data_IF_698209682637
#
_entry.id   IF_698209682637
#
_cell.length_a   1.000
_cell.length_b   1.000
_cell.length_c   1.000
_cell.angle_alpha   90.00
_cell.angle_beta   90.00
_cell.angle_gamma   90.00
#
_symmetry.space_group_name_H-M   'P 1'
#
loop_
_entity.id
_entity.type
_entity.pdbx_description
1 polymer ?
#
# COMPACT_ATOMS: atom_id res chain seq x y z
N UNK A 1 -10.57 -1.61 -20.17
CA UNK A 1 -10.00 -0.61 -20.09
C UNK A 1 -8.35 -0.49 -19.62
N UNK A 2 -7.36 -0.09 -20.32
CA UNK A 2 -6.18 0.34 -19.47
C UNK A 2 -5.94 1.67 -18.91
N UNK A 3 -5.76 1.81 -17.56
CA UNK A 3 -5.37 2.60 -16.73
C UNK A 3 -4.07 3.07 -15.93
N UNK A 4 -3.84 4.20 -16.24
CA UNK A 4 -2.45 4.77 -15.41
C UNK A 4 -2.59 4.42 -13.68
N UNK A 5 -1.84 3.40 -13.76
CA UNK A 5 -1.50 2.96 -11.55
C UNK A 5 0.15 3.46 -11.28
N UNK A 6 -0.06 3.64 -10.08
CA UNK A 6 0.82 4.51 -8.95
C UNK A 6 0.72 3.22 -8.25
N UNK A 7 1.76 2.63 -8.02
CA UNK A 7 2.57 1.48 -7.02
C UNK A 7 3.43 2.30 -6.37
N UNK A 8 3.37 2.74 -4.72
CA UNK A 8 4.19 3.93 -4.11
C UNK A 8 4.79 1.66 -3.07
N UNK A 9 6.02 2.48 -3.35
CA UNK A 9 6.97 0.79 -2.48
C UNK A 9 6.81 -0.47 -3.26
N UNK A 10 6.91 0.30 -4.81
CA UNK A 10 6.51 -0.79 -5.73
C UNK A 10 7.52 -1.58 -6.33
N UNK A 11 9.07 -1.57 -6.11
CA UNK A 11 10.03 -1.98 -5.86
C UNK A 11 10.55 -3.39 -5.27
N UNK A 12 9.71 -3.53 -4.41
CA UNK A 12 9.78 -5.16 -3.81
C UNK A 12 8.38 -5.58 -3.30
N UNK A 13 8.76 -7.02 -2.72
CA UNK A 13 7.28 -7.61 -1.95
C UNK A 13 5.88 -7.39 -2.60
N UNK A 14 5.07 -6.87 -1.98
CA UNK A 14 3.44 -6.55 -2.40
C UNK A 14 3.67 -5.71 -3.36
N UNK A 15 4.69 -4.55 -2.81
CA UNK A 15 4.34 -3.52 -4.16
C UNK A 15 4.27 -4.24 -5.46
N UNK A 16 5.79 -4.60 -5.43
CA UNK A 16 6.13 -5.17 -6.97
C UNK A 16 5.26 -6.65 -7.60
N UNK A 17 4.53 -7.28 -6.90
CA UNK A 17 3.71 -8.07 -7.08
C UNK A 17 2.47 -7.85 -7.58
N UNK A 18 2.21 -6.39 -6.95
CA UNK A 18 1.11 -5.71 -7.38
C UNK A 18 1.28 -5.17 -8.82
N UNK A 19 2.60 -4.56 -8.69
CA UNK A 19 2.77 -3.53 -10.22
C UNK A 19 2.68 -4.74 -11.20
N UNK A 20 3.13 -6.02 -10.93
CA UNK A 20 3.35 -7.06 -11.86
C UNK A 20 2.01 -7.47 -12.76
N UNK A 21 1.41 -7.64 -11.45
CA UNK A 21 -0.14 -8.12 -12.24
C UNK A 21 -1.12 -7.17 -12.65
N UNK A 22 -1.04 -5.66 -12.27
CA UNK A 22 -1.31 -4.72 -13.19
C UNK A 22 -1.07 -4.52 -14.32
N UNK A 23 0.35 -4.59 -14.77
CA UNK A 23 0.88 -4.71 -16.26
C UNK A 23 0.24 -5.74 -16.73
N UNK A 24 0.44 -6.73 -16.04
CA UNK A 24 -0.53 -8.20 -16.97
C UNK A 24 -1.60 -7.97 -17.16
N UNK A 25 -2.52 -7.34 -16.39
CA UNK A 25 -3.79 -6.70 -16.99
C UNK A 25 -3.75 -5.76 -18.16
N UNK A 26 -2.49 -4.77 -18.56
CA UNK A 26 -2.42 -4.07 -19.52
C UNK A 26 -2.61 -2.74 -19.23
N UNK A 27 -2.51 -2.47 -17.72
CA UNK A 27 -2.31 -1.28 -17.49
C UNK A 27 -0.73 -0.76 -17.71
N UNK A 28 -1.31 0.83 -17.87
CA UNK A 28 0.73 1.55 -17.42
C UNK A 28 0.47 2.02 -16.12
N UNK A 29 1.97 0.86 -15.90
CA UNK A 29 2.10 0.76 -14.58
C UNK A 29 3.49 1.75 -14.07
N UNK A 30 3.78 2.81 -12.91
CA UNK A 30 4.70 3.31 -12.63
C UNK A 30 4.88 2.74 -10.92
N UNK A 31 6.07 2.71 -10.69
CA UNK A 31 6.27 2.37 -8.99
C UNK A 31 7.24 3.53 -8.88
N UNK A 32 6.94 3.98 -7.52
CA UNK A 32 7.83 5.10 -6.78
C UNK A 32 8.82 4.11 -5.68
N UNK A 33 9.86 4.51 -5.63
CA UNK A 33 10.46 4.41 -4.18
C UNK A 33 11.53 5.27 -4.07
N UNK A 34 12.57 5.56 -2.95
CA UNK A 34 13.19 5.91 -2.62
C UNK A 34 14.65 5.69 -3.82
N UNK A 35 15.31 4.41 -3.28
CA UNK A 35 16.20 3.85 -4.37
C UNK A 35 15.46 3.16 -5.75
N UNK A 36 16.53 3.24 -6.44
CA UNK A 36 16.37 1.81 -7.67
C UNK A 36 15.91 0.83 -7.08
N UNK A 37 15.22 -0.11 -7.86
CA UNK A 37 15.30 -1.39 -7.87
C UNK A 37 16.52 -1.97 -7.78
N UNK A 38 16.86 -3.50 -7.20
CA UNK A 38 17.85 -4.08 -7.07
C UNK A 38 18.33 -4.70 -8.63
N UNK A 39 16.95 -5.12 -9.08
CA UNK A 39 16.61 -5.60 -10.16
C UNK A 39 15.96 -5.05 -11.26
N UNK A 40 16.33 -5.12 -12.70
CA UNK A 40 15.44 -4.40 -13.56
C UNK A 40 14.02 -4.77 -13.22
N UNK A 41 12.99 -4.09 -13.49
CA UNK A 41 11.73 -4.29 -13.39
C UNK A 41 11.25 -4.63 -14.57
N UNK A 42 10.26 -5.45 -14.55
CA UNK A 42 9.65 -6.29 -15.33
C UNK A 42 9.83 -5.33 -17.08
N UNK A 43 8.96 -5.71 -17.91
CA UNK A 43 8.46 -4.81 -19.35
C UNK A 43 7.02 -4.16 -18.92
N UNK A 44 6.88 -2.59 -19.48
CA UNK A 44 5.31 -1.96 -19.21
C UNK A 44 5.58 -1.74 -17.70
N UNK A 45 6.72 -1.60 -16.46
CA UNK A 45 6.57 -0.95 -15.33
C UNK A 45 7.81 -0.05 -15.58
N UNK A 46 7.59 0.89 -14.78
CA UNK A 46 8.70 2.17 -15.07
C UNK A 46 8.63 2.80 -14.03
N UNK A 47 9.84 3.19 -13.14
CA UNK A 47 10.10 3.14 -11.99
C UNK A 47 10.61 4.76 -11.78
N UNK A 48 10.28 5.54 -11.54
CA UNK A 48 10.40 7.07 -10.58
C UNK A 48 10.26 6.93 -8.80
N UNK A 49 11.75 7.78 -8.94
CA UNK A 49 12.26 7.72 -7.16
C UNK A 49 11.31 8.72 -6.74
N UNK A 50 10.80 8.68 -5.55
CA UNK A 50 10.55 9.51 -4.64
C UNK A 50 10.22 9.18 -3.34
N UNK A 51 10.86 9.87 -1.99
CA UNK A 51 10.58 10.11 -1.22
C UNK A 51 8.78 10.50 -0.38
N UNK A 52 8.43 9.49 -0.17
CA UNK A 52 6.91 9.91 0.70
C UNK A 52 6.79 11.28 1.78
N UNK A 53 8.29 11.49 2.55
CA UNK A 53 8.36 12.76 3.09
C UNK A 53 8.83 13.53 2.60
N UNK A 54 9.51 13.98 1.55
CA UNK A 54 9.95 14.77 0.30
C UNK A 54 8.73 15.30 -0.46
N UNK A 55 7.70 16.29 -0.42
CA UNK A 55 6.78 17.17 -1.18
C UNK A 55 6.54 17.17 -2.21
N UNK A 56 7.84 17.95 -2.54
CA UNK A 56 8.29 18.43 -3.70
C UNK A 56 9.55 17.18 -5.07
N UNK A 57 9.77 16.92 -4.41
CA UNK A 57 10.08 15.69 -4.95
C UNK A 57 9.34 14.87 -5.47
N UNK A 58 7.87 14.44 -4.48
CA UNK A 58 6.69 13.76 -5.10
C UNK A 58 6.25 13.96 -5.73
N UNK A 59 5.92 15.88 -5.93
CA UNK A 59 5.38 16.13 -7.40
C UNK A 59 6.28 16.45 -8.32
N UNK A 60 7.18 16.16 -8.60
CA UNK A 60 8.33 16.26 -9.33
C UNK A 60 7.67 14.43 -10.31
N UNK A 61 8.23 13.84 -9.21
CA UNK A 61 7.97 12.32 -9.53
C UNK A 61 6.56 11.87 -10.46
N UNK A 62 5.44 12.61 -9.90
CA UNK A 62 4.02 12.71 -10.23
C UNK A 62 3.74 13.13 -11.74
N UNK A 63 4.71 14.72 -11.90
CA UNK A 63 4.62 15.30 -12.82
C UNK A 63 5.21 13.59 -14.13
N UNK A 64 6.27 13.47 -13.74
CA UNK A 64 6.96 12.52 -15.05
C UNK A 64 6.38 11.67 -15.03
N UNK A 65 5.52 11.06 -14.29
CA UNK A 65 4.76 10.04 -14.86
C UNK A 65 3.58 10.77 -15.26
N UNK A 66 2.88 11.30 -14.81
CA UNK A 66 1.43 11.84 -16.27
C UNK A 66 2.11 11.90 -17.49
N UNK A 67 3.61 12.80 -17.88
CA UNK A 67 3.95 13.10 -19.22
C UNK A 67 4.37 11.66 -19.46
N UNK A 68 4.58 10.85 -19.19
CA UNK A 68 4.85 9.36 -19.79
C UNK A 68 3.73 8.60 -19.99
N UNK A 69 2.67 8.74 -18.88
CA UNK A 69 1.58 7.43 -18.91
C UNK A 69 0.23 8.60 -18.87
N UNK A 70 0.11 9.37 -18.87
CA UNK A 70 -1.40 10.03 -18.77
C UNK A 70 -1.58 10.56 -17.24
N UNK A 71 -3.14 10.23 -17.34
CA UNK A 71 -3.47 10.83 -15.90
C UNK A 71 -3.37 9.85 -15.21
N UNK A 72 -3.27 10.03 -13.26
CA UNK A 72 -3.37 9.20 -12.87
C UNK A 72 -4.65 8.46 -12.08
N UNK A 73 -4.99 7.03 -12.18
CA UNK A 73 -6.28 7.08 -12.15
C UNK A 73 -6.38 5.88 -11.09
N UNK A 74 -5.38 5.30 -10.96
CA UNK A 74 -5.20 3.93 -10.06
C UNK A 74 -4.06 4.36 -8.88
N UNK A 75 -4.23 4.31 -7.38
CA UNK A 75 -3.68 4.41 -6.65
C UNK A 75 -3.38 3.37 -5.57
N UNK A 76 -2.16 2.41 -5.83
CA UNK A 76 -1.89 2.02 -4.51
C UNK A 76 -0.72 2.19 -3.39
N UNK A 77 -1.35 2.93 -2.60
CA UNK A 77 -0.81 3.44 -1.61
C UNK A 77 0.28 1.85 -0.42
N UNK A 78 1.53 1.58 -0.92
CA UNK A 78 1.64 0.54 0.00
C UNK A 78 3.25 1.00 0.15
N UNK A 79 4.02 1.81 0.05
CA UNK A 79 4.91 2.41 0.58
C UNK A 79 5.00 2.44 2.41
N UNK A 80 5.71 2.18 3.09
CA UNK A 80 5.99 2.06 4.50
C UNK A 80 7.30 1.26 4.75
N UNK A 81 7.97 1.91 5.67
CA UNK A 81 8.94 1.55 6.81
C UNK A 81 8.40 1.10 8.45
N UNK A 82 9.29 0.56 9.02
CA UNK A 82 8.91 0.51 10.22
C UNK A 82 10.37 0.38 11.16
N UNK A 83 10.21 1.10 12.61
CA UNK A 83 11.29 1.06 13.32
C UNK A 83 11.00 0.67 14.50
N UNK A 84 11.43 -0.93 14.63
CA UNK A 84 10.39 -1.90 15.95
C UNK A 84 11.56 -1.22 17.82
N UNK A 85 10.66 -0.79 18.25
CA UNK A 85 11.36 -0.68 19.52
C UNK A 85 10.29 -0.62 20.78
N UNK A 86 10.84 -0.86 21.96
CA UNK A 86 9.79 -0.93 23.13
C UNK A 86 9.50 0.54 23.49
N UNK A 87 7.71 1.16 23.65
CA UNK A 87 7.52 1.85 23.88
C UNK A 87 8.36 3.00 24.46
N UNK A 88 9.21 2.41 25.66
CA UNK A 88 10.26 3.35 27.06
C UNK A 88 11.30 3.72 25.99
N UNK A 89 11.61 2.96 24.69
CA UNK A 89 13.07 3.21 24.35
C UNK A 89 12.59 3.92 22.58
N UNK A 90 11.90 4.15 22.06
CA UNK A 90 11.15 4.67 20.94
C UNK A 90 11.05 5.87 21.19
N UNK A 91 12.05 6.89 20.59
CA UNK A 91 12.02 8.24 20.79
C UNK A 91 10.70 8.77 19.85
N UNK A 92 10.53 9.73 20.20
CA UNK A 92 9.47 10.85 19.57
C UNK A 92 9.89 10.81 17.70
N UNK A 93 11.48 10.74 17.30
CA UNK A 93 11.59 11.38 15.89
C UNK A 93 11.33 10.41 15.30
N UNK A 94 11.69 8.93 15.74
CA UNK A 94 11.52 7.58 15.43
C UNK A 94 10.21 7.61 14.90
N UNK A 95 9.35 7.42 15.98
CA UNK A 95 7.58 7.72 16.40
C UNK A 95 7.11 8.62 14.91
N UNK A 96 7.60 10.00 14.84
CA UNK A 96 7.58 10.61 14.14
C UNK A 96 7.94 10.23 12.53
N UNK A 97 9.07 9.60 12.19
CA UNK A 97 9.31 9.30 11.12
C UNK A 97 8.87 8.00 10.39
N UNK A 98 8.42 7.34 11.24
CA UNK A 98 7.80 5.91 10.75
C UNK A 98 6.30 6.66 10.44
N UNK A 99 5.26 7.54 11.26
CA UNK A 99 3.92 8.09 10.98
C UNK A 99 4.33 9.12 9.48
N UNK A 100 4.96 9.80 9.46
CA UNK A 100 5.18 11.01 8.29
C UNK A 100 5.28 9.83 7.17
N UNK A 101 6.09 9.07 7.13
CA UNK A 101 6.41 8.31 5.76
C UNK A 101 4.88 7.13 5.96
N UNK A 102 4.25 6.61 6.72
CA UNK A 102 3.37 5.12 5.93
C UNK A 102 2.02 5.86 5.85
N UNK A 103 1.67 7.17 6.63
CA UNK A 103 0.46 7.59 6.78
C UNK A 103 0.34 8.77 6.03
N UNK A 104 1.25 10.32 6.85
CA UNK A 104 1.08 11.08 6.09
C UNK A 104 1.69 11.04 4.79
N UNK A 105 2.77 10.34 4.43
CA UNK A 105 3.04 9.94 2.65
C UNK A 105 1.73 9.61 1.79
N UNK A 106 1.37 8.92 2.71
CA UNK A 106 -0.32 8.50 2.17
C UNK A 106 -1.08 9.11 2.05
N UNK A 107 -1.58 10.18 2.81
CA UNK A 107 -1.99 11.35 2.68
C UNK A 107 -1.47 12.04 1.28
N UNK A 108 -0.13 12.47 1.51
CA UNK A 108 0.21 13.45 0.65
C UNK A 108 0.10 12.88 -0.83
N UNK A 109 0.43 11.83 -1.35
CA UNK A 109 0.33 11.18 -2.85
C UNK A 109 -1.07 10.76 -3.25
N UNK A 110 -2.14 10.55 -2.39
CA UNK A 110 -2.98 10.71 -2.82
C UNK A 110 -4.09 11.84 -2.65
N UNK A 111 -3.86 12.93 -2.08
CA UNK A 111 -4.39 14.49 -2.20
C UNK A 111 -4.07 15.14 -3.79
N UNK A 112 -2.66 14.54 -4.36
CA UNK A 112 -2.17 14.91 -5.53
C UNK A 112 -2.85 14.35 -6.84
N UNK A 113 -3.21 12.40 -6.95
CA UNK A 113 -3.14 11.63 -7.44
C UNK A 113 -5.37 12.27 -8.06
N UNK A 114 -5.75 12.27 -6.89
CA UNK A 114 -7.08 12.53 -6.99
C UNK A 114 -7.50 13.50 -7.40
N UNK A 115 -6.97 14.67 -7.99
CA UNK A 115 -7.27 15.59 -8.41
C UNK A 115 -7.44 15.01 -10.46
N UNK A 116 -6.56 13.93 -10.84
CA UNK A 116 -6.80 13.41 -12.21
C UNK A 116 -8.07 12.44 -12.05
N UNK A 117 -8.31 11.67 -11.11
CA UNK A 117 -9.30 11.03 -11.04
C UNK A 117 -10.35 11.88 -10.93
N UNK A 118 -10.98 13.37 -10.21
CA UNK A 118 -12.21 13.93 -10.42
C UNK A 118 -12.30 14.32 -11.79
N UNK A 119 -11.37 14.85 -12.48
CA UNK A 119 -11.71 14.76 -13.66
C UNK A 119 -11.59 13.69 -14.55
N UNK A 120 -11.24 12.85 -14.80
CA UNK A 120 -11.63 11.61 -15.29
C UNK A 120 -13.10 11.11 -14.79
N UNK A 121 -13.76 11.13 -13.46
CA UNK A 121 -14.98 11.18 -12.99
C UNK A 121 -15.05 9.32 -12.77
N UNK A 122 -13.55 9.00 -12.28
CA UNK A 122 -13.56 7.52 -12.35
C UNK A 122 -11.78 7.41 -11.39
N UNK A 123 -11.73 6.76 -10.79
CA UNK A 123 -11.01 6.39 -9.50
C UNK A 123 -10.87 5.27 -8.49
N UNK A 124 -9.76 4.31 -8.56
CA UNK A 124 -9.64 3.85 -7.65
C UNK A 124 -8.03 4.26 -6.82
N UNK A 125 -8.93 4.08 -5.12
CA UNK A 125 -7.57 4.38 -3.90
C UNK A 125 -7.31 3.09 -3.37
N UNK A 126 -6.60 2.32 -3.08
CA UNK A 126 -5.69 1.42 -2.41
C UNK A 126 -5.05 1.68 -1.81
N UNK A 127 -5.35 1.47 0.18
CA UNK A 127 -4.13 1.46 0.70
C UNK A 127 -3.67 0.28 1.48
N UNK A 128 -2.55 0.36 1.34
CA UNK A 128 -1.91 -1.02 2.43
C UNK A 128 -1.57 -0.91 3.39
N UNK A 129 -2.52 -1.39 4.50
CA UNK A 129 -2.55 -1.47 6.06
C UNK A 129 -1.28 -2.45 6.60
N UNK A 130 -1.87 -2.75 7.77
CA UNK A 130 -1.53 -4.18 8.16
C UNK A 130 -2.18 -4.89 9.63
N UNK A 131 -2.54 -5.92 9.49
CA UNK A 131 -3.52 -6.41 10.79
C UNK A 131 -2.63 -6.02 11.95
N UNK A 132 -1.66 -5.39 12.25
CA UNK A 132 -1.06 -4.94 13.57
C UNK A 132 -1.49 -3.34 13.62
N UNK A 133 -1.95 -2.56 12.34
CA UNK A 133 -2.99 -1.75 12.53
C UNK A 133 -4.27 -2.36 13.32
N UNK A 134 -4.55 -3.11 13.90
CA UNK A 134 -5.75 -3.32 14.37
C UNK A 134 -5.55 -4.17 15.65
N UNK A 135 -4.83 -5.27 15.56
CA UNK A 135 -4.45 -5.91 16.87
C UNK A 135 -3.79 -5.15 17.58
N UNK A 136 -2.39 -4.72 17.35
CA UNK A 136 -1.29 -4.32 17.57
C UNK A 136 -0.07 -4.90 18.05
N UNK A 137 1.08 -4.46 18.09
CA UNK A 137 1.81 -5.48 18.69
C UNK A 137 3.05 -4.76 19.12
N UNK A 138 3.44 -5.40 20.01
CA UNK A 138 5.13 -5.39 21.12
C UNK A 138 5.89 -4.62 20.26
N UNK A 139 6.51 -3.48 20.77
CA UNK A 139 7.53 -2.53 19.93
C UNK A 139 7.09 -2.20 18.24
N UNK A 140 5.69 -2.22 18.43
CA UNK A 140 5.51 -1.65 16.88
C UNK A 140 4.18 -0.17 17.24
N UNK A 141 4.48 0.23 18.20
CA UNK A 141 3.39 1.34 18.63
C UNK A 141 3.40 2.19 17.65
N UNK A 142 4.47 2.77 16.48
CA UNK A 142 4.59 3.97 15.65
C UNK A 142 3.73 3.25 14.47
N UNK A 143 4.59 1.97 14.19
CA UNK A 143 3.52 1.23 13.18
C UNK A 143 2.29 1.09 12.92
N UNK A 144 2.25 0.54 14.22
CA UNK A 144 0.19 -0.01 14.64
C UNK A 144 -0.45 1.46 14.22
N UNK A 145 0.17 2.56 15.33
CA UNK A 145 -0.51 3.54 14.90
C UNK A 145 -0.51 4.45 13.64
N UNK A 146 0.05 4.15 12.85
CA UNK A 146 0.47 4.59 10.91
C UNK A 146 -0.91 3.90 10.83
N UNK A 147 -0.54 2.61 10.52
CA UNK A 147 -1.59 1.96 9.83
C UNK A 147 -3.25 1.43 9.93
N UNK A 148 -3.23 1.75 11.31
CA UNK A 148 -4.14 2.01 11.84
C UNK A 148 -5.37 3.25 11.26
N UNK A 149 -4.22 4.37 11.11
CA UNK A 149 -4.47 5.81 11.03
C UNK A 149 -5.07 5.93 9.24
N UNK A 150 -4.78 5.01 8.54
CA UNK A 150 -4.47 4.83 7.38
C UNK A 150 -6.73 4.65 7.04
N UNK A 151 -7.19 3.34 8.06
CA UNK A 151 -8.52 3.30 8.06
C UNK A 151 -9.40 4.40 7.77
N UNK A 152 -8.73 5.65 8.85
CA UNK A 152 -9.34 6.87 8.81
C UNK A 152 -9.68 7.92 7.40
N UNK A 153 -8.71 7.41 6.80
CA UNK A 153 -8.27 8.60 6.00
C UNK A 153 -8.90 7.86 4.59
N UNK A 154 -9.01 6.81 4.72
CA UNK A 154 -9.48 6.03 3.28
C UNK A 154 -10.50 6.06 3.37
N UNK A 155 -11.87 5.84 4.46
CA UNK A 155 -12.84 6.13 4.62
C UNK A 155 -13.73 7.72 4.58
N UNK A 156 -12.94 8.74 4.76
CA UNK A 156 -13.08 9.85 4.73
C UNK A 156 -13.06 10.31 3.14
N UNK A 157 -11.70 9.79 2.75
CA UNK A 157 -11.82 9.75 0.86
C UNK A 157 -12.50 9.24 0.28
N UNK A 158 -12.99 8.03 1.07
CA UNK A 158 -14.56 7.41 0.22
C UNK A 158 -15.63 8.29 0.06
N UNK A 159 -16.01 8.92 1.41
CA UNK A 159 -17.09 10.09 1.14
C UNK A 159 -16.95 11.44 0.67
N UNK A 160 -15.84 11.44 0.50
CA UNK A 160 -15.72 12.60 -0.26
C UNK A 160 -15.99 12.74 -1.55
N UNK A 161 -15.29 11.68 -2.13
CA UNK A 161 -15.36 11.74 -3.63
C UNK A 161 -15.71 10.32 -4.24
N UNK A 162 -16.79 10.06 -3.66
CA UNK A 162 -17.64 8.79 -4.30
C UNK A 162 -18.98 9.71 -5.00
N UNK A 163 -19.48 10.62 -4.99
CA UNK A 163 -19.81 11.33 -6.23
C UNK A 163 -19.15 11.94 -7.39
N UNK A 164 -18.14 11.68 -7.30
CA UNK A 164 -17.13 11.62 -8.69
C UNK A 164 -16.82 10.48 -9.37
N UNK A 165 -16.95 8.81 -8.56
CA UNK A 165 -16.76 7.81 -9.55
C UNK A 165 -15.79 6.93 -8.66
N UNK A 166 -15.14 8.02 -7.56
CA UNK A 166 -14.16 7.00 -7.36
C UNK A 166 -14.20 6.39 -5.95
N UNK A 167 -13.60 5.79 -5.75
CA UNK A 167 -13.70 4.59 -4.36
C UNK A 167 -12.37 4.28 -3.71
N UNK A 168 -12.31 4.13 -2.40
CA UNK A 168 -10.70 4.28 -1.57
C UNK A 168 -11.32 2.96 -0.58
N UNK A 169 -10.42 2.21 -0.29
CA UNK A 169 -10.70 1.14 0.59
C UNK A 169 -8.97 0.53 0.99
N UNK A 170 -8.98 -0.24 1.92
CA UNK A 170 -8.09 -0.40 2.28
C UNK A 170 -7.68 -2.11 2.07
N UNK A 171 -6.78 -2.57 2.32
CA UNK A 171 -6.43 -4.10 2.05
C UNK A 171 -5.10 -3.93 3.65
N UNK A 172 -5.72 -5.11 4.76
CA UNK A 172 -5.07 -5.49 5.39
C UNK A 172 -4.48 -7.03 5.59
N UNK A 173 -2.92 -6.80 5.09
CA UNK A 173 -2.16 -7.98 4.91
C UNK A 173 -1.77 -8.53 6.13
N UNK A 174 -1.82 -9.80 6.68
CA UNK A 174 -1.47 -11.12 7.96
C UNK A 174 0.37 -10.82 7.17
N UNK A 175 0.68 -11.92 8.30
CA UNK A 175 2.12 -12.32 8.08
C UNK A 175 2.67 -12.36 6.36
N UNK A 176 3.42 -11.90 5.59
CA UNK A 176 3.52 -12.05 4.35
C UNK A 176 4.80 -12.55 4.02
N UNK A 177 5.10 -13.48 2.97
CA UNK A 177 6.38 -14.20 2.70
C UNK A 177 6.72 -12.78 1.76
N UNK A 178 7.85 -11.88 2.54
CA UNK A 178 8.88 -11.16 1.77
C UNK A 178 10.09 -11.46 2.31
N UNK A 179 11.41 -10.26 1.96
CA UNK A 179 12.30 -10.45 2.60
C UNK A 179 12.38 -9.69 4.00
N UNK A 180 11.71 -9.34 4.35
CA UNK A 180 11.13 -9.08 6.01
C UNK A 180 10.98 -10.03 6.98
N UNK A 181 10.35 -11.21 6.52
CA UNK A 181 10.81 -12.63 7.45
C UNK A 181 12.03 -13.43 7.06
N UNK A 182 12.39 -13.56 6.06
CA UNK A 182 14.05 -13.81 5.43
C UNK A 182 14.63 -13.86 6.50
N UNK A 183 14.61 -12.66 7.34
CA UNK A 183 15.66 -12.37 8.61
C UNK A 183 14.92 -12.93 10.01
N UNK A 184 13.99 -13.70 9.96
CA UNK A 184 13.35 -14.68 11.08
C UNK A 184 13.77 -16.04 11.04
N UNK A 185 14.08 -16.75 12.20
CA UNK A 185 14.41 -17.89 12.01
C UNK A 185 13.25 -19.41 12.05
N UNK A 186 13.33 -20.35 11.70
CA UNK A 186 12.30 -21.28 11.41
C UNK A 186 11.83 -21.43 12.39
N UNK A 187 11.96 -21.56 13.63
CA UNK A 187 11.18 -21.77 14.93
C UNK A 187 10.13 -20.40 15.02
N UNK A 188 10.38 -19.66 14.51
CA UNK A 188 9.60 -17.80 14.73
C UNK A 188 8.63 -17.96 13.70
N UNK A 189 8.89 -18.39 12.71
CA UNK A 189 8.34 -18.80 11.46
C UNK A 189 6.94 -19.65 11.87
N UNK A 190 7.73 -21.01 12.10
CA UNK A 190 6.49 -21.84 12.56
C UNK A 190 5.55 -21.16 13.50
N UNK A 191 5.74 -20.69 14.33
CA UNK A 191 4.94 -20.24 16.06
C UNK A 191 4.42 -19.13 14.90
N UNK A 192 4.66 -18.31 14.19
CA UNK A 192 3.78 -17.14 13.27
C UNK A 192 2.64 -18.10 12.78
N UNK A 193 3.19 -19.12 11.57
CA UNK A 193 2.28 -20.09 11.02
C UNK A 193 1.11 -20.67 11.78
N UNK A 194 1.45 -21.22 13.04
CA UNK A 194 0.36 -22.02 13.69
C UNK A 194 -0.50 -20.87 14.33
N UNK A 195 -0.41 -19.53 14.06
CA UNK A 195 -1.09 -18.72 14.87
C UNK A 195 -2.39 -18.32 13.67
N UNK A 196 -1.63 -18.61 12.58
CA UNK A 196 -2.46 -18.46 11.17
C UNK A 196 -3.82 -19.97 10.74
N UNK A 197 -4.85 -19.34 11.11
CA UNK A 197 -6.05 -20.46 10.36
C UNK A 197 -5.72 -21.04 9.60
N UNK A 198 -5.32 -21.00 8.15
CA UNK A 198 -4.86 -21.45 7.23
C UNK A 198 -2.98 -21.96 7.43
N UNK A 199 -2.35 -22.11 8.68
CA UNK A 199 -1.50 -22.75 8.66
C UNK A 199 -0.19 -22.07 7.88
N UNK A 200 -0.29 -21.28 7.54
CA UNK A 200 0.57 -20.31 6.74
C UNK A 200 0.95 -19.17 6.75
N UNK A 201 2.03 -18.46 6.12
CA UNK A 201 1.80 -17.17 5.80
C UNK A 201 1.48 -16.22 4.59
N UNK A 202 0.70 -15.82 4.17
CA UNK A 202 0.91 -15.51 2.80
C UNK A 202 1.78 -15.36 1.78
N UNK A 203 1.50 -15.47 0.38
CA UNK A 203 2.85 -14.73 -0.67
C UNK A 203 2.11 -13.22 -0.77
N UNK A 204 3.14 -12.26 -1.41
CA UNK A 204 2.73 -11.24 -2.17
C UNK A 204 1.28 -11.65 -3.32
N UNK A 205 1.21 -12.22 -4.06
CA UNK A 205 0.80 -12.42 -4.94
C UNK A 205 -0.42 -12.34 -4.50
N UNK A 206 -0.98 -13.06 -3.48
CA UNK A 206 -2.05 -13.60 -2.90
C UNK A 206 -2.87 -11.60 -2.12
N UNK A 207 -1.96 -11.01 -1.45
CA UNK A 207 -2.48 -10.06 -1.40
C UNK A 207 -2.18 -8.96 -2.58
N UNK A 208 -1.36 -8.81 -3.73
CA UNK A 208 -1.39 -8.61 -5.28
C UNK A 208 -3.44 -8.66 -5.76
N UNK A 209 -3.76 -10.11 -5.32
CA UNK A 209 -4.98 -10.08 -5.78
C UNK A 209 -6.02 -9.28 -5.58
N UNK A 210 -6.19 -9.22 -4.19
CA UNK A 210 -6.76 -8.69 -3.60
C UNK A 210 -6.64 -7.02 -3.77
N UNK A 211 -5.31 -6.54 -4.06
CA UNK A 211 -5.89 -5.16 -4.30
C UNK A 211 -6.03 -4.62 -5.97
N UNK A 212 -5.77 -5.98 -6.84
CA UNK A 212 -6.26 -5.97 -8.02
C UNK A 212 -7.80 -5.91 -8.41
N UNK A 213 -8.56 -6.72 -7.89
CA UNK A 213 -9.95 -6.74 -7.27
C UNK A 213 -10.53 -5.21 -7.19
N UNK A 214 -9.75 -4.86 -6.15
CA UNK A 214 -10.64 -3.35 -5.30
C UNK A 214 -10.31 -2.57 -6.32
N UNK A 215 -9.32 -2.71 -7.11
CA UNK A 215 -8.69 -1.56 -8.39
C UNK A 215 -9.72 -2.05 -9.50
N UNK A 216 -10.80 -2.87 -9.59
CA UNK A 216 -11.22 -3.18 -10.79
C UNK A 216 -12.44 -2.31 -10.83
N UNK A 217 -12.96 -2.75 -11.98
CA UNK A 217 -14.59 -2.35 -12.31
C UNK A 217 -15.66 -3.33 -11.27
N UNK A 218 -15.39 -4.60 -11.08
CA UNK A 218 -16.03 -5.37 -10.41
C UNK A 218 -15.94 -4.82 -9.26
N UNK A 219 -14.94 -3.98 -8.54
CA UNK A 219 -15.40 -3.29 -6.80
C UNK A 219 -15.55 -2.01 -7.45
N UNK A 220 -16.62 -1.83 -8.26
CA UNK A 220 -16.81 -0.31 -8.03
C UNK A 220 -18.21 -0.27 -7.40
N UNK A 221 -18.88 -0.95 -6.94
CA UNK A 221 -19.64 -0.58 -5.11
C UNK A 221 -19.30 -0.73 -4.10
N UNK A 222 -17.67 -1.25 -4.22
CA UNK A 222 -17.01 -1.65 -3.25
C UNK A 222 -16.27 -0.02 -2.64
N UNK A 223 -16.55 0.67 -1.54
CA UNK A 223 -15.60 1.62 -0.75
C UNK A 223 -16.26 2.19 0.29
N UNK A 224 -14.73 2.57 1.24
CA UNK A 224 -14.56 2.94 2.79
C UNK A 224 -14.36 0.91 3.14
N UNK A 225 -14.28 0.04 2.28
CA UNK A 225 -14.08 -1.32 2.54
C UNK A 225 -12.73 -1.68 3.18
N UNK A 226 -12.85 -2.33 4.31
CA UNK A 226 -11.29 -3.19 4.63
C UNK A 226 -11.30 -4.64 4.68
N UNK A 227 -10.43 -4.81 3.42
CA UNK A 227 -10.26 -6.71 2.98
C UNK A 227 -9.10 -7.09 3.80
N UNK A 228 -9.78 -7.94 4.71
CA UNK A 228 -8.04 -8.56 5.13
C UNK A 228 -7.66 -9.50 4.19
N UNK A 229 -6.00 -9.89 4.18
CA UNK A 229 -5.38 -10.87 3.45
C UNK A 229 -4.30 -11.39 4.29
N UNK A 230 -5.07 -12.25 5.54
CA UNK A 230 -4.46 -12.22 6.81
C UNK A 230 -4.42 -13.92 6.86
N UNK A 231 -5.24 -14.85 6.54
CA UNK A 231 -5.35 -16.15 6.36
C UNK A 231 -6.55 -16.60 7.55
N UNK A 232 -6.96 -15.71 7.80
CA UNK A 232 -7.73 -15.27 8.95
C UNK A 232 -7.37 -15.15 10.54
N UNK A 233 -6.20 -14.49 10.55
CA UNK A 233 -5.65 -14.25 11.63
C UNK A 233 -6.31 -13.29 12.49
N UNK A 234 -6.79 -12.44 11.82
CA UNK A 234 -7.60 -11.31 12.59
C UNK A 234 -8.93 -10.97 12.35
N UNK A 235 -9.64 -12.06 12.54
CA UNK A 235 -10.91 -12.26 12.23
C UNK A 235 -11.70 -10.97 12.93
N UNK A 236 -12.95 -10.25 12.09
CA UNK A 236 -13.71 -9.60 13.04
C UNK A 236 -13.40 -7.85 12.91
N UNK A 237 -12.29 -7.91 12.38
CA UNK A 237 -12.18 -6.27 11.66
C UNK A 237 -12.79 -5.47 11.15
#
# INVERSE_FOLDING_TARGET
>A
MSHTVVVTGGTRGIGLATAIRMAGDGHRVAVTARNPPAEPLPDGITFHAADMTDAEGLDAALADIRDQHGPIEILVANAGLTHDQLVLRLSDDDFAAVVDTNLTGSYRIAKRVVRDMMKARWGRLVFVSSVVGFSGQTGQANYAASKAGLLGLARTLAREFASRGITSNVVVPGPIQTAMLDTVDDATLDSIAAAIPLGRCGTPDEVAAAIQFLSSDDAAFVTGAVLAVDGGLAMGL
#
